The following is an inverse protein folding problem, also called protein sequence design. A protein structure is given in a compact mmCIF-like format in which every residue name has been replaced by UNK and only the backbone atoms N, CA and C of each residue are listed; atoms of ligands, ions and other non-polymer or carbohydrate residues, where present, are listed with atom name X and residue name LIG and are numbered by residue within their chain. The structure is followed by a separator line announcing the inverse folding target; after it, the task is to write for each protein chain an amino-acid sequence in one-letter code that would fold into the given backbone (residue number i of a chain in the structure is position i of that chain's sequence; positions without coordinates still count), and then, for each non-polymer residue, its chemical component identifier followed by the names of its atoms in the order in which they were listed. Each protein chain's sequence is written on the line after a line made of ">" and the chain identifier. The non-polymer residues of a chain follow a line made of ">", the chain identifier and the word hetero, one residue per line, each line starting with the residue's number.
data_IF_915222708864
#
_entry.id   IF_915222708864
#
_cell.length_a   1.000
_cell.length_b   1.000
_cell.length_c   1.000
_cell.angle_alpha   90.00
_cell.angle_beta   90.00
_cell.angle_gamma   90.00
#
_symmetry.space_group_name_H-M   'P 1'
#
loop_
_entity.id
_entity.type
_entity.pdbx_description
1 polymer ?
#
# COMPACT_ATOMS: atom_id res chain seq x y z
N UNK A 1 17.81 -7.12 -10.34
CA UNK A 1 17.59 -6.84 -8.91
C UNK A 1 16.53 -5.67 -9.52
N UNK A 2 15.21 -5.30 -8.87
CA UNK A 2 14.24 -4.43 -8.73
C UNK A 2 13.88 -3.80 -7.58
N UNK A 3 14.56 -2.34 -7.47
CA UNK A 3 12.95 -2.02 -6.16
C UNK A 3 12.45 -0.78 -6.56
N UNK A 4 11.63 -0.20 -6.12
CA UNK A 4 10.54 0.78 -6.13
C UNK A 4 9.97 1.19 -5.32
N UNK A 5 9.55 2.51 -4.97
CA UNK A 5 9.56 3.06 -3.30
C UNK A 5 8.42 4.32 -4.28
N UNK A 6 6.82 3.93 -3.92
CA UNK A 6 5.87 4.58 -4.41
C UNK A 6 5.63 5.18 -3.38
N UNK A 7 5.29 6.68 -3.23
CA UNK A 7 4.55 7.58 -2.27
C UNK A 7 3.46 7.93 -2.39
N UNK A 8 2.21 8.16 -1.65
CA UNK A 8 0.86 8.82 -1.31
C UNK A 8 1.13 10.37 -2.44
N UNK A 9 0.38 10.10 -3.26
CA UNK A 9 0.62 11.72 -4.27
C UNK A 9 0.12 12.85 -3.11
N UNK A 10 0.84 14.25 -3.94
CA UNK A 10 0.37 15.13 -3.06
C UNK A 10 -1.03 15.67 -2.31
N UNK A 11 -2.51 15.33 -3.64
CA UNK A 11 -3.35 15.55 -3.85
C UNK A 11 -3.88 14.30 -2.51
N UNK A 12 -3.84 13.20 -2.05
CA UNK A 12 -4.10 12.14 -1.57
C UNK A 12 -3.57 12.47 0.28
N UNK A 13 -2.09 13.45 0.09
CA UNK A 13 -1.60 13.96 1.29
C UNK A 13 -2.29 15.11 1.90
N UNK A 14 -2.85 15.90 0.88
CA UNK A 14 -3.37 17.29 1.45
C UNK A 14 -4.66 16.77 1.61
N UNK A 15 -5.33 15.83 1.26
CA UNK A 15 -6.93 15.58 1.51
C UNK A 15 -6.86 14.83 2.78
N UNK A 16 -5.73 13.66 3.24
CA UNK A 16 -5.28 13.56 4.19
C UNK A 16 -5.43 14.30 5.63
N UNK A 17 -4.38 14.97 5.36
CA UNK A 17 -4.34 15.92 6.25
C UNK A 17 -5.20 17.31 6.38
N UNK A 18 -5.88 17.31 5.41
CA UNK A 18 -6.98 18.34 6.00
C UNK A 18 -7.90 17.57 6.48
N UNK A 19 -8.45 16.59 6.48
CA UNK A 19 -9.03 15.48 7.11
C UNK A 19 -8.28 15.37 9.06
N UNK A 20 -8.05 15.14 8.96
CA UNK A 20 -7.02 15.32 10.24
C UNK A 20 -6.86 16.45 11.20
N UNK A 21 -6.82 18.10 10.63
CA UNK A 21 -7.15 19.05 10.87
C UNK A 21 -8.27 19.13 11.56
N UNK A 22 -9.57 19.04 10.35
CA UNK A 22 -10.76 19.03 10.91
C UNK A 22 -10.90 18.16 11.53
N UNK A 23 -11.07 17.03 12.03
CA UNK A 23 -11.09 15.96 13.46
C UNK A 23 -10.50 16.80 14.14
N UNK A 24 -9.18 17.15 14.59
CA UNK A 24 -8.82 17.67 15.49
C UNK A 24 -9.44 19.07 15.80
N UNK A 25 -9.64 19.79 15.19
CA UNK A 25 -10.28 21.17 15.04
C UNK A 25 -11.70 20.55 15.82
N UNK A 26 -12.29 19.93 15.52
CA UNK A 26 -13.75 19.56 15.63
C UNK A 26 -13.86 18.85 17.36
N UNK A 27 -12.50 17.30 17.63
CA UNK A 27 -12.58 17.30 18.64
C UNK A 27 -11.95 18.37 19.90
N UNK A 28 -11.55 19.03 19.31
CA UNK A 28 -10.85 20.34 20.11
C UNK A 28 -12.35 21.64 20.58
N UNK A 29 -12.88 21.40 19.29
CA UNK A 29 -14.43 22.60 19.62
C UNK A 29 -15.38 22.20 20.39
N UNK A 30 -15.62 20.42 20.61
CA UNK A 30 -16.70 20.18 21.10
C UNK A 30 -16.01 19.79 22.45
N UNK A 31 -14.31 19.58 22.77
CA UNK A 31 -14.06 19.75 24.17
C UNK A 31 -14.40 20.80 24.89
N UNK A 32 -14.59 21.85 24.18
CA UNK A 32 -14.56 23.30 25.10
C UNK A 32 -16.08 23.31 25.61
N UNK A 33 -16.55 22.71 27.02
CA UNK A 33 -17.35 22.78 27.57
C UNK A 33 -17.23 24.19 28.13
N UNK A 34 -18.54 24.65 28.45
CA UNK A 34 -18.58 26.37 28.54
C UNK A 34 -18.93 26.30 30.47
N UNK A 35 -18.25 25.05 31.07
CA UNK A 35 -17.72 25.14 32.20
C UNK A 35 -16.32 24.70 32.47
N UNK A 36 -15.12 24.99 32.06
CA UNK A 36 -14.34 25.32 32.41
C UNK A 36 -13.17 24.49 31.69
N UNK A 37 -12.14 24.84 31.44
CA UNK A 37 -10.83 24.14 31.05
C UNK A 37 -10.54 23.24 30.25
N UNK A 38 -9.97 23.67 29.05
CA UNK A 38 -8.96 22.52 28.26
C UNK A 38 -8.33 21.73 29.35
N UNK A 39 -8.85 20.44 29.14
CA UNK A 39 -7.92 19.07 29.98
C UNK A 39 -6.77 18.32 28.42
N UNK A 40 -5.78 18.29 28.93
CA UNK A 40 -4.68 17.66 28.05
C UNK A 40 -5.95 16.30 27.50
N UNK A 41 -6.27 15.81 28.63
CA UNK A 41 -7.27 14.43 27.74
C UNK A 41 -8.17 14.52 27.17
N UNK A 42 -8.77 15.75 26.47
CA UNK A 42 -9.51 16.33 25.73
C UNK A 42 -8.74 16.72 24.38
N UNK A 43 -7.84 16.98 24.30
CA UNK A 43 -6.74 16.99 23.12
C UNK A 43 -6.52 15.93 22.16
N UNK A 44 -5.66 15.23 23.80
CA UNK A 44 -5.46 13.93 23.27
C UNK A 44 -6.16 12.62 21.79
N UNK A 45 -7.45 12.53 21.49
CA UNK A 45 -8.02 11.82 20.82
C UNK A 45 -7.36 12.78 19.72
N UNK A 46 -7.74 14.11 19.25
CA UNK A 46 -7.24 15.15 18.18
C UNK A 46 -5.61 14.91 18.09
N UNK A 47 -5.28 15.05 18.93
CA UNK A 47 -3.50 15.48 18.45
C UNK A 47 -3.04 13.51 17.99
N UNK A 48 -3.70 12.63 18.48
CA UNK A 48 -3.84 11.27 18.39
C UNK A 48 -4.40 11.11 16.81
N UNK A 49 -5.02 11.43 16.25
CA UNK A 49 -6.13 11.45 14.96
C UNK A 49 -5.20 12.22 13.76
N UNK A 50 -4.56 13.21 14.35
CA UNK A 50 -3.69 14.25 13.26
C UNK A 50 -2.64 13.23 13.21
N UNK A 51 -2.12 12.74 14.22
CA UNK A 51 -0.84 11.94 13.87
C UNK A 51 -0.68 10.75 12.96
N UNK A 52 -1.89 10.19 13.38
CA UNK A 52 -2.30 9.06 12.48
C UNK A 52 -2.70 9.43 10.91
N UNK A 53 -3.40 10.93 10.86
CA UNK A 53 -3.65 11.01 9.18
C UNK A 53 -1.84 11.59 8.96
N UNK A 54 -1.27 12.11 9.74
CA UNK A 54 0.08 12.42 9.03
C UNK A 54 1.28 11.49 8.49
N UNK A 55 1.30 10.28 9.45
CA UNK A 55 1.52 8.72 9.13
C UNK A 55 0.96 8.41 8.12
N UNK A 56 -0.60 8.45 7.68
CA UNK A 56 -0.87 7.71 6.65
C UNK A 56 -0.83 8.93 5.24
N UNK A 57 -1.06 10.38 5.05
CA UNK A 57 -0.56 11.02 4.30
C UNK A 57 1.54 10.77 4.12
N UNK A 58 2.25 10.23 4.50
CA UNK A 58 3.52 9.64 4.58
C UNK A 58 3.76 8.52 3.77
N UNK A 59 2.28 7.75 3.74
CA UNK A 59 2.13 6.24 3.32
C UNK A 59 2.90 6.10 2.27
N UNK A 60 4.04 5.18 1.67
CA UNK A 60 4.45 4.39 1.05
C UNK A 60 4.34 3.29 0.45
N UNK A 61 4.33 2.41 -0.42
CA UNK A 61 4.63 1.06 -1.10
C UNK A 61 5.94 0.71 -1.39
N UNK A 62 6.56 -0.03 -1.13
CA UNK A 62 8.16 -0.87 -1.34
C UNK A 62 7.71 -2.34 -2.12
N UNK A 63 8.20 -2.20 -3.28
CA UNK A 63 8.13 -3.25 -4.11
C UNK A 63 9.98 -3.36 -4.07
N UNK A 64 10.42 -4.83 -3.54
CA UNK A 64 11.80 -5.08 -3.69
C UNK A 64 12.13 -6.44 -4.55
N UNK A 65 12.48 -6.70 -5.51
CA UNK A 65 12.46 -7.87 -6.40
C UNK A 65 14.24 -8.49 -6.49
N UNK A 66 14.84 -9.27 -5.12
CA UNK A 66 16.09 -10.09 -5.08
C UNK A 66 16.24 -11.15 -5.99
N UNK A 67 17.52 -12.09 -5.74
CA UNK A 67 17.68 -12.68 -6.80
C UNK A 67 16.71 -14.27 -6.34
N UNK A 68 16.60 -14.30 -5.03
CA UNK A 68 15.24 -15.99 -4.63
C UNK A 68 13.88 -15.14 -4.62
N UNK A 69 13.83 -13.89 -3.83
CA UNK A 69 12.31 -13.75 -3.12
C UNK A 69 11.64 -12.52 -4.25
N UNK A 70 10.53 -11.66 -3.96
CA UNK A 70 10.27 -11.09 -4.25
C UNK A 70 9.66 -9.83 -2.68
N UNK A 71 9.90 -9.10 -2.18
CA UNK A 71 9.50 -8.39 -1.28
C UNK A 71 8.87 -7.45 -1.28
N UNK A 72 6.83 -7.44 -0.72
CA UNK A 72 6.56 -6.21 -0.44
C UNK A 72 6.06 -5.71 0.27
N UNK A 73 5.93 -4.62 0.97
CA UNK A 73 6.12 -4.07 2.22
C UNK A 73 4.95 -2.33 1.64
N UNK A 74 3.95 -2.28 2.85
CA UNK A 74 3.33 -0.94 3.00
C UNK A 74 3.95 -0.27 4.51
N UNK A 75 4.51 0.68 4.46
CA UNK A 75 4.82 1.93 4.86
C UNK A 75 4.12 3.06 5.36
N UNK A 76 3.75 3.12 6.45
CA UNK A 76 3.16 4.35 7.32
C UNK A 76 4.39 5.12 8.38
N UNK A 77 4.67 6.38 7.45
CA UNK A 77 5.32 7.44 8.18
C UNK A 77 6.98 6.57 8.29
N UNK A 78 6.76 5.81 7.26
CA UNK A 78 8.91 5.39 7.12
C UNK A 78 8.36 4.07 8.15
N UNK A 79 7.38 3.69 8.63
CA UNK A 79 7.46 2.45 9.33
C UNK A 79 6.85 1.13 8.53
N UNK A 80 7.61 -0.21 8.48
CA UNK A 80 6.43 -0.81 7.77
C UNK A 80 5.61 -1.20 8.56
N UNK A 81 4.05 -1.53 8.52
CA UNK A 81 3.10 -1.81 8.68
C UNK A 81 2.81 -2.86 8.61
N UNK A 82 2.62 -3.38 7.12
CA UNK A 82 2.77 -4.33 6.40
C UNK A 82 3.78 -5.01 5.62
N UNK A 83 3.91 -6.10 5.84
CA UNK A 83 5.70 -7.24 4.96
C UNK A 83 5.18 -8.29 4.49
N UNK A 84 5.13 -8.60 3.26
CA UNK A 84 5.37 -10.12 2.89
C UNK A 84 6.14 -10.39 1.46
N UNK A 85 6.90 -11.40 2.22
CA UNK A 85 7.86 -11.80 1.24
C UNK A 85 7.80 -12.98 0.33
N UNK A 86 7.32 -13.08 -1.11
CA UNK A 86 6.86 -13.99 -1.95
C UNK A 86 8.50 -14.65 -2.53
N UNK A 87 8.38 -15.88 -1.83
CA UNK A 87 9.48 -16.77 -2.64
C UNK A 87 9.21 -17.09 -4.27
N UNK A 88 10.00 -17.25 -4.96
CA UNK A 88 10.57 -17.07 -6.28
C UNK A 88 9.86 -18.43 -6.91
N UNK A 89 9.90 -19.87 -6.54
CA UNK A 89 8.96 -20.58 -6.67
C UNK A 89 7.76 -20.88 -6.51
N UNK A 90 6.97 -20.07 -5.40
CA UNK A 90 5.70 -19.46 -5.35
C UNK A 90 4.97 -19.09 -6.34
N UNK A 91 6.01 -18.64 -6.81
CA UNK A 91 4.94 -17.44 -8.41
C UNK A 91 4.60 -18.10 -9.66
N UNK A 92 3.65 -18.53 -9.87
CA UNK A 92 2.86 -19.24 -10.97
C UNK A 92 2.65 -18.44 -12.37
N UNK A 93 1.76 -17.22 -11.92
CA UNK A 93 1.89 -16.33 -12.98
C UNK A 93 2.02 -14.76 -12.79
N UNK A 94 2.46 -14.28 -13.38
CA UNK A 94 2.81 -12.56 -13.68
C UNK A 94 2.36 -12.30 -15.00
N UNK A 95 1.42 -11.38 -14.43
CA UNK A 95 0.98 -10.28 -15.97
C UNK A 95 1.00 -8.68 -15.32
N UNK A 96 1.42 -7.96 -16.34
CA UNK A 96 1.64 -6.75 -16.38
C UNK A 96 1.31 -6.35 -18.00
N UNK A 97 1.53 -4.60 -17.54
CA UNK A 97 0.92 -3.73 -18.58
C UNK A 97 2.03 -3.63 -19.80
N UNK A 98 1.83 -4.82 -20.81
CA UNK A 98 1.68 -4.50 -22.32
C UNK A 98 0.68 -3.45 -22.49
N UNK A 99 0.39 -3.05 -24.11
CA UNK A 99 -1.25 -2.12 -24.58
C UNK A 99 -1.98 -3.41 -24.47
N UNK A 100 -2.71 -2.61 -23.42
CA UNK A 100 -4.22 -3.55 -22.85
C UNK A 100 -3.85 -4.37 -21.54
N UNK A 101 -2.83 -3.81 -20.49
CA UNK A 101 -2.66 -5.07 -19.73
C UNK A 101 -3.68 -4.48 -18.41
N UNK A 102 -3.68 -4.92 -17.32
CA UNK A 102 -4.77 -4.80 -16.61
C UNK A 102 -4.62 -3.35 -15.58
N UNK A 103 -5.72 -2.39 -15.95
CA UNK A 103 -5.06 -1.00 -14.67
C UNK A 103 -6.23 -1.87 -13.35
N UNK A 104 -5.49 -1.29 -12.58
CA UNK A 104 -5.89 -1.25 -11.20
C UNK A 104 -6.38 -0.13 -10.44
N UNK A 105 -7.64 -0.24 -10.61
CA UNK A 105 -8.34 1.26 -9.97
C UNK A 105 -8.28 1.37 -8.49
N UNK A 106 -8.29 2.52 -7.55
CA UNK A 106 -8.09 2.66 -6.04
C UNK A 106 -9.26 2.27 -5.96
N UNK A 107 -10.91 2.80 -6.31
CA UNK A 107 -11.84 2.13 -5.86
C UNK A 107 -12.05 1.24 -6.06
N UNK A 108 -12.04 0.67 -7.73
CA UNK A 108 -12.22 -0.93 -7.40
C UNK A 108 -11.31 -2.28 -6.64
N UNK A 109 -10.35 -1.48 -6.25
CA UNK A 109 -9.69 -2.19 -5.00
C UNK A 109 -9.88 -1.61 -3.77
N UNK A 110 -10.80 -0.96 -3.92
CA UNK A 110 -11.64 -0.44 -2.29
C UNK A 110 -10.58 -0.09 -1.47
N UNK A 111 -10.46 0.72 -2.23
CA UNK A 111 -9.58 2.18 -1.89
C UNK A 111 -7.56 2.42 -1.73
N UNK A 112 -6.91 3.19 -1.17
CA UNK A 112 -5.43 2.86 -1.15
C UNK A 112 -5.10 2.14 0.05
N UNK A 113 -3.82 1.39 -0.09
CA UNK A 113 -3.20 1.19 1.08
C UNK A 113 -2.96 -0.44 0.63
N UNK A 114 -3.27 -1.02 1.11
CA UNK A 114 -3.08 -2.84 1.34
C UNK A 114 -4.87 -2.82 1.31
N UNK A 115 -4.88 -3.99 0.70
CA UNK A 115 -6.73 -4.07 0.53
C UNK A 115 -6.98 -5.13 0.35
N UNK A 116 -8.12 -6.51 1.35
CA UNK A 116 -8.26 -7.65 0.83
C UNK A 116 -9.22 -7.75 0.20
N UNK A 117 -9.33 -8.36 -1.05
CA UNK A 117 -10.43 -8.33 -1.95
C UNK A 117 -11.03 -9.74 -1.82
N UNK A 118 -10.87 -10.31 -1.28
CA UNK A 118 -11.42 -12.28 -0.85
C UNK A 118 -11.20 -12.90 -1.60
N UNK A 119 -11.32 -14.03 -1.73
CA UNK A 119 -10.93 -15.20 -2.74
C UNK A 119 -8.97 -15.41 -2.13
N UNK A 120 -8.26 -14.91 -1.15
CA UNK A 120 -6.92 -14.81 -0.97
C UNK A 120 -6.08 -13.82 -1.79
N UNK A 121 -7.14 -12.78 -2.53
CA UNK A 121 -6.53 -11.83 -3.15
C UNK A 121 -5.98 -9.99 -2.27
N UNK A 122 -4.73 -9.55 -2.83
CA UNK A 122 -4.74 -8.83 -1.89
C UNK A 122 -3.71 -7.63 -2.94
N UNK A 123 -4.44 -6.57 -2.94
CA UNK A 123 -3.97 -5.16 -3.71
C UNK A 123 -3.01 -4.62 -2.80
N UNK A 124 -2.09 -3.85 -3.56
CA UNK A 124 -1.63 -2.87 -2.70
C UNK A 124 -0.92 -1.57 -3.48
N UNK A 125 -1.88 -0.32 -3.20
CA UNK A 125 -1.78 0.63 -4.33
C UNK A 125 -1.66 2.04 -3.62
N UNK A 126 -0.53 2.64 -3.48
CA UNK A 126 -0.63 4.00 -2.72
C UNK A 126 -0.91 5.03 -3.44
N UNK A 127 -1.01 4.92 -5.15
CA UNK A 127 -1.47 5.52 -6.18
C UNK A 127 -2.18 5.12 -7.15
N UNK A 128 -2.66 5.57 -7.94
CA UNK A 128 -3.12 4.83 -9.71
C UNK A 128 -2.37 5.21 -9.96
N UNK A 129 -2.93 4.10 -11.39
CA UNK A 129 -1.65 3.79 -12.19
C UNK A 129 -2.02 2.40 -12.92
N UNK A 130 -0.32 2.01 -13.68
CA UNK A 130 -0.59 0.56 -14.21
C UNK A 130 -0.42 -1.12 -13.16
N UNK A 131 -0.92 -2.00 -12.56
CA UNK A 131 -0.51 -2.80 -11.72
C UNK A 131 -0.38 -3.68 -12.68
N UNK A 132 0.76 -4.46 -11.43
CA UNK A 132 1.36 -6.02 -12.07
C UNK A 132 0.65 -7.13 -11.14
N UNK A 133 -0.37 -8.13 -11.75
CA UNK A 133 -0.96 -9.13 -11.13
C UNK A 133 0.25 -10.14 -11.11
N UNK A 134 0.20 -11.10 -9.28
CA UNK A 134 1.53 -11.57 -9.66
C UNK A 134 0.51 -12.88 -8.93
N UNK A 135 0.55 -14.23 -9.09
CA UNK A 135 -0.77 -15.38 -8.96
C UNK A 135 0.54 -16.40 -8.24
N UNK A 136 -0.10 -16.50 -7.35
CA UNK A 136 1.11 -17.74 -6.60
C UNK A 136 0.51 -18.68 -5.96
N UNK A 137 1.00 -19.53 -5.31
CA UNK A 137 0.78 -21.00 -4.48
C UNK A 137 -0.58 -21.85 -5.45
N UNK A 138 -0.07 -21.70 -6.72
CA UNK A 138 -1.40 -22.64 -7.80
C UNK A 138 -2.53 -21.71 -8.28
N UNK A 139 -2.41 -20.56 -8.11
CA UNK A 139 -3.87 -19.50 -8.18
C UNK A 139 -4.74 -19.63 -6.73
N UNK A 140 -4.18 -19.88 -5.62
CA UNK A 140 -4.63 -19.56 -4.26
C UNK A 140 -4.33 -18.18 -3.64
N UNK A 141 -3.36 -17.71 -4.58
CA UNK A 141 -3.24 -16.29 -3.94
C UNK A 141 -2.56 -15.32 -5.09
N UNK A 142 -3.17 -14.37 -4.83
CA UNK A 142 -3.24 -12.43 -6.20
C UNK A 142 -2.72 -11.88 -5.19
N UNK A 143 -1.51 -11.12 -5.64
CA UNK A 143 -0.82 -9.84 -5.59
C UNK A 143 -1.38 -8.64 -6.75
N UNK A 144 -2.15 -7.55 -6.35
CA UNK A 144 -2.18 -6.78 -7.58
C UNK A 144 -1.68 -5.92 -6.87
N UNK A 145 0.04 -4.98 -7.68
CA UNK A 145 0.80 -4.05 -7.44
C UNK A 145 1.11 -3.17 -8.15
N UNK A 146 0.63 -2.06 -7.65
CA UNK A 146 0.53 -1.11 -8.56
C UNK A 146 2.08 -0.42 -9.09
N UNK A 147 2.48 0.17 -9.88
CA UNK A 147 4.16 0.46 -10.44
C UNK A 147 4.15 1.27 -11.33
N UNK A 148 4.65 2.51 -11.25
CA UNK A 148 4.93 3.27 -12.05
C UNK A 148 6.27 2.74 -13.32
N UNK A 149 6.80 1.90 -13.03
CA UNK A 149 7.62 0.97 -13.52
C UNK A 149 7.29 -0.23 -13.57
N UNK A 150 5.71 -0.20 -14.57
CA UNK A 150 5.15 -2.04 -14.53
C UNK A 150 5.71 -2.71 -15.22
N UNK A 151 6.40 -2.27 -16.66
CA UNK A 151 6.77 -3.68 -17.50
C UNK A 151 8.39 -3.84 -17.15
N UNK A 152 8.79 -2.84 -16.06
CA UNK A 152 10.64 -3.38 -15.36
C UNK A 152 9.97 -4.30 -14.23
N UNK A 153 8.86 -4.09 -13.39
CA UNK A 153 8.52 -5.01 -12.27
C UNK A 153 7.92 -6.30 -12.76
N UNK A 154 7.23 -6.35 -14.15
CA UNK A 154 6.50 -7.50 -14.82
C UNK A 154 7.96 -8.44 -14.75
N UNK A 155 8.94 -8.06 -15.47
CA UNK A 155 10.14 -8.50 -16.39
C UNK A 155 11.25 -9.18 -15.28
N UNK A 156 11.40 -8.14 -14.29
CA UNK A 156 11.82 -8.39 -13.11
C UNK A 156 11.43 -9.74 -12.23
N UNK A 157 9.77 -9.75 -11.91
CA UNK A 157 9.54 -10.97 -11.08
C UNK A 157 9.09 -11.90 -12.07
N UNK A 158 9.24 -12.30 -13.59
CA UNK A 158 8.94 -13.10 -14.25
C UNK A 158 10.56 -13.80 -14.24
N UNK A 159 11.80 -12.83 -14.30
CA UNK A 159 12.60 -13.60 -14.06
C UNK A 159 13.36 -14.67 -12.58
N UNK A 160 12.82 -13.81 -11.17
CA UNK A 160 12.63 -14.56 -10.27
C UNK A 160 11.53 -16.14 -10.36
N UNK A 161 10.73 -15.74 -11.13
CA UNK A 161 9.82 -17.06 -10.88
C UNK A 161 10.97 -17.91 -11.94
N UNK A 162 11.36 -17.80 -12.96
CA UNK A 162 12.14 -18.68 -14.00
C UNK A 162 13.64 -19.17 -13.44
N UNK A 163 13.90 -18.22 -12.66
CA UNK A 163 15.18 -18.88 -11.97
C UNK A 163 15.22 -19.89 -10.67
N UNK A 164 14.45 -19.93 -9.58
CA UNK A 164 13.84 -20.39 -8.90
C UNK A 164 13.33 -22.20 -8.85
N UNK A 165 14.16 -22.91 -9.08
CA UNK A 165 13.55 -24.47 -9.00
C UNK A 165 12.75 -24.89 -8.18
N UNK A 166 11.26 -25.41 -8.69
CA UNK A 166 9.99 -25.38 -7.85
C UNK A 166 11.32 -26.70 -6.49
N UNK A 167 10.59 -26.60 -5.77
CA UNK A 167 11.41 -27.93 -4.62
C UNK A 167 10.30 -28.74 -4.71
N UNK A 168 11.16 -29.97 -5.20
CA UNK A 168 10.32 -31.25 -5.34
C UNK A 168 9.63 -32.33 -4.13
#
# INVERSE_FOLDING_TARGET
>A
MFTEVRHASVVTQALVMTLGIAVTGLTVGLAVSPTGGLGWVDVLPGALALAICAAAARMSSVVAVGPEAMTLSLRLGGVPVWRRRIPGHEIDQVQGGTAGGPTVDALSAGGLGLRFLGGGRVALMVRQGEAVRIVVRGGRREYLVASGRARELTAAVAALAAHTPTPR
#
